data_IF_498076120097
#
_entry.id   IF_498076120097
#
_cell.length_a   1.000
_cell.length_b   1.000
_cell.length_c   1.000
_cell.angle_alpha   90.00
_cell.angle_beta   90.00
_cell.angle_gamma   90.00
#
_symmetry.space_group_name_H-M   'P 1'
#
loop_
_entity.id
_entity.type
_entity.pdbx_description
1 polymer ?
#
# COMPACT_ATOMS: atom_id res chain seq x y z
N UNK A 1 24.65 -9.85 -22.18
CA UNK A 1 23.37 -8.76 -22.52
C UNK A 1 24.32 -7.94 -23.24
N UNK A 2 23.65 -6.86 -23.93
CA UNK A 2 24.23 -5.61 -24.57
C UNK A 2 24.17 -4.42 -23.63
N UNK A 3 25.75 -4.30 -22.92
CA UNK A 3 25.97 -3.22 -22.17
C UNK A 3 24.97 -1.71 -22.66
N UNK A 4 24.85 -1.63 -24.03
CA UNK A 4 24.51 -0.35 -24.12
C UNK A 4 23.01 -0.16 -24.02
N UNK A 5 22.34 -2.02 -24.18
CA UNK A 5 20.96 -1.71 -24.28
C UNK A 5 20.57 -1.66 -22.65
N UNK A 6 21.69 -1.80 -21.92
CA UNK A 6 20.96 -1.87 -20.29
C UNK A 6 21.24 -0.71 -19.87
N UNK A 7 22.33 0.15 -20.45
CA UNK A 7 22.44 1.51 -20.01
C UNK A 7 21.38 2.42 -20.06
N UNK A 8 20.82 2.06 -21.43
CA UNK A 8 19.78 2.82 -21.85
C UNK A 8 18.55 2.77 -21.30
N UNK A 9 18.49 1.85 -20.70
CA UNK A 9 16.94 1.11 -20.00
C UNK A 9 17.28 1.54 -18.48
N UNK A 10 19.07 1.94 -17.85
CA UNK A 10 18.62 2.03 -16.57
C UNK A 10 18.33 3.72 -16.44
N UNK A 11 18.82 4.80 -17.75
CA UNK A 11 18.10 5.73 -17.86
C UNK A 11 16.77 6.10 -17.89
N UNK A 12 16.06 5.36 -18.79
CA UNK A 12 14.67 5.84 -18.97
C UNK A 12 14.19 5.14 -17.57
N UNK A 13 14.26 4.27 -16.68
CA UNK A 13 13.78 4.10 -15.19
C UNK A 13 14.14 4.88 -14.84
N UNK A 14 15.41 5.47 -14.26
CA UNK A 14 15.67 6.75 -13.62
C UNK A 14 14.68 8.15 -13.98
N UNK A 15 14.58 8.70 -15.16
CA UNK A 15 13.64 9.12 -15.55
C UNK A 15 12.06 9.03 -15.24
N UNK A 16 11.96 8.03 -15.22
CA UNK A 16 10.46 7.56 -15.40
C UNK A 16 10.18 7.63 -13.53
N UNK A 17 11.17 7.25 -12.78
CA UNK A 17 10.79 7.98 -11.61
C UNK A 17 10.89 9.09 -11.08
N UNK A 18 12.27 10.16 -11.86
CA UNK A 18 12.34 11.52 -11.19
C UNK A 18 11.08 11.84 -11.93
N UNK A 19 10.26 11.54 -12.78
CA UNK A 19 8.93 12.26 -13.05
C UNK A 19 7.63 12.07 -12.23
N UNK A 20 7.48 10.64 -11.76
CA UNK A 20 6.69 10.02 -11.06
C UNK A 20 6.74 10.81 -9.90
N UNK A 21 8.06 11.40 -8.97
CA UNK A 21 8.49 11.77 -7.84
C UNK A 21 8.08 13.13 -7.97
N UNK A 22 8.50 14.07 -9.42
CA UNK A 22 7.55 15.45 -9.61
C UNK A 22 6.11 15.47 -9.54
N UNK A 23 5.37 14.20 -9.84
CA UNK A 23 3.93 14.40 -10.28
C UNK A 23 3.67 14.46 -8.51
N UNK A 24 4.12 13.64 -7.80
CA UNK A 24 3.75 13.73 -6.60
C UNK A 24 3.87 14.97 -5.49
N UNK A 25 5.16 15.27 -5.91
CA UNK A 25 5.39 16.38 -5.26
C UNK A 25 4.41 17.75 -5.67
N UNK A 26 4.10 17.54 -6.94
CA UNK A 26 3.12 18.62 -7.57
C UNK A 26 1.89 18.19 -6.92
N UNK A 27 0.93 17.35 -6.91
CA UNK A 27 0.23 16.47 -5.99
C UNK A 27 0.11 17.20 -4.40
N UNK A 28 0.80 17.42 -3.58
CA UNK A 28 1.09 17.55 -2.78
C UNK A 28 1.31 18.93 -2.25
N UNK A 29 1.67 19.70 -3.00
CA UNK A 29 2.03 21.20 -2.86
C UNK A 29 0.73 22.06 -3.55
N UNK A 30 -0.35 21.23 -4.42
CA UNK A 30 -1.09 21.98 -5.08
C UNK A 30 -2.68 21.33 -4.73
N UNK A 31 -2.72 19.87 -4.82
CA UNK A 31 -3.48 19.10 -4.72
C UNK A 31 -4.38 19.31 -3.19
N UNK A 32 -3.12 19.21 -2.14
CA UNK A 32 -3.14 19.14 -1.35
C UNK A 32 -4.13 20.02 0.03
N UNK A 33 -3.69 21.01 -0.30
CA UNK A 33 -4.31 22.42 0.38
C UNK A 33 -5.40 22.50 0.33
N UNK A 34 -5.97 22.93 -1.71
CA UNK A 34 -6.90 22.70 -1.36
C UNK A 34 -8.09 22.16 -0.80
N UNK A 35 -7.61 20.79 -0.94
CA UNK A 35 -8.17 19.50 -0.63
C UNK A 35 -8.83 20.05 0.88
N UNK A 36 -7.57 20.35 1.70
CA UNK A 36 -7.83 20.55 3.48
C UNK A 36 -8.63 21.84 3.43
N UNK A 37 -8.64 22.86 2.39
CA UNK A 37 -9.33 23.90 2.88
C UNK A 37 -10.80 23.55 2.97
N UNK A 38 -11.41 22.67 1.41
CA UNK A 38 -12.62 22.27 1.23
C UNK A 38 -13.09 21.40 2.32
N UNK A 39 -11.94 20.25 3.30
CA UNK A 39 -12.63 19.31 3.80
C UNK A 39 -12.30 20.12 5.45
N UNK A 40 -11.75 20.76 5.69
CA UNK A 40 -11.33 20.89 7.04
C UNK A 40 -10.22 19.95 7.48
N UNK A 41 -9.39 20.56 8.54
CA UNK A 41 -8.32 20.01 9.13
C UNK A 41 -8.49 18.57 9.47
N UNK A 42 -9.79 18.39 10.66
CA UNK A 42 -9.90 17.38 11.50
C UNK A 42 -10.64 16.29 10.06
N UNK A 43 -11.30 16.35 9.36
CA UNK A 43 -11.77 15.66 8.14
C UNK A 43 -10.41 14.66 7.70
N UNK A 44 -9.40 15.90 7.08
CA UNK A 44 -8.75 14.96 6.82
C UNK A 44 -7.74 14.27 7.29
N UNK A 45 -7.03 14.73 8.57
CA UNK A 45 -6.59 13.96 9.95
C UNK A 45 -7.02 12.85 10.06
N UNK A 46 -8.60 12.23 9.90
CA UNK A 46 -9.28 10.79 9.82
C UNK A 46 -8.75 9.91 8.64
N UNK A 47 -8.09 10.60 8.03
CA UNK A 47 -7.79 9.70 6.60
C UNK A 47 -6.23 9.58 6.83
N UNK A 48 -5.26 10.19 7.69
CA UNK A 48 -3.95 9.87 8.25
C UNK A 48 -4.28 8.98 9.07
N UNK A 49 -4.84 9.12 10.10
CA UNK A 49 -5.15 8.38 11.08
C UNK A 49 -5.23 6.96 10.78
N UNK A 50 -6.40 6.58 9.59
CA UNK A 50 -6.95 5.32 9.34
C UNK A 50 -5.38 5.48 8.26
N UNK A 51 -4.45 5.36 7.75
CA UNK A 51 -3.45 4.88 7.30
C UNK A 51 -2.16 4.59 8.10
N UNK A 52 -2.47 5.52 9.45
CA UNK A 52 -1.20 4.99 10.41
C UNK A 52 -2.07 3.73 11.04
N UNK A 53 -3.20 3.31 11.22
CA UNK A 53 -4.08 2.08 11.60
C UNK A 53 -3.52 1.51 10.93
N UNK A 54 -3.37 1.04 9.45
CA UNK A 54 -2.93 0.27 8.42
C UNK A 54 -1.22 -0.11 8.73
N UNK A 55 -0.54 1.04 9.16
CA UNK A 55 0.51 0.76 9.60
C UNK A 55 0.84 -0.24 10.75
N UNK A 56 0.01 0.19 11.76
CA UNK A 56 0.45 -0.93 12.73
C UNK A 56 0.07 -2.05 12.05
N UNK A 57 -1.17 -2.57 12.06
CA UNK A 57 -1.26 -3.75 10.59
C UNK A 57 -0.38 -4.12 9.97
N UNK A 58 0.12 -3.29 9.70
CA UNK A 58 1.45 -4.27 8.47
C UNK A 58 2.40 -4.36 9.46
N UNK A 59 2.60 -4.21 10.54
CA UNK A 59 3.89 -5.00 11.87
C UNK A 59 4.07 -6.91 11.22
N UNK A 60 2.17 -6.93 10.91
CA UNK A 60 2.08 -8.76 11.20
C UNK A 60 2.76 -9.19 9.75
N UNK A 61 2.74 -8.40 8.55
CA UNK A 61 3.00 -9.05 7.63
C UNK A 61 4.57 -8.52 7.47
N UNK A 62 5.02 -7.12 7.57
CA UNK A 62 6.28 -6.79 7.01
C UNK A 62 7.57 -7.62 7.35
N UNK A 63 7.68 -8.50 7.64
CA UNK A 63 8.67 -9.94 8.09
C UNK A 63 9.12 -10.42 6.47
N UNK A 64 7.30 -10.97 6.14
CA UNK A 64 7.31 -11.98 4.76
C UNK A 64 7.21 -10.66 3.98
N UNK A 65 6.70 -10.33 3.82
CA UNK A 65 6.57 -8.82 2.44
C UNK A 65 8.13 -8.62 2.38
N UNK A 66 8.49 -8.15 2.95
CA UNK A 66 9.59 -7.45 2.80
C UNK A 66 10.82 -8.22 2.05
N UNK A 67 10.91 -9.64 2.32
CA UNK A 67 12.12 -10.51 1.80
C UNK A 67 11.88 -11.39 0.84
N UNK A 68 10.25 -11.42 0.30
CA UNK A 68 9.46 -12.32 -0.46
C UNK A 68 10.15 -11.78 -1.74
N UNK A 69 9.95 -10.70 -2.53
CA UNK A 69 10.50 -10.44 -3.90
C UNK A 69 12.24 -10.78 -3.89
N UNK A 70 13.26 -10.80 -2.87
CA UNK A 70 14.41 -10.92 -3.30
C UNK A 70 14.54 -12.38 -2.88
N UNK A 71 14.00 -13.37 -2.24
CA UNK A 71 13.93 -14.90 -2.22
C UNK A 71 13.52 -15.35 -3.85
N UNK A 72 12.35 -15.48 -4.11
CA UNK A 72 11.83 -15.15 -5.27
C UNK A 72 13.02 -14.87 -6.75
N UNK A 73 13.42 -13.44 -6.44
CA UNK A 73 14.58 -12.51 -7.91
C UNK A 73 15.66 -14.09 -7.97
N UNK A 74 16.35 -14.67 -6.87
CA UNK A 74 17.34 -14.86 -6.61
C UNK A 74 17.02 -16.26 -7.19
N UNK A 75 16.42 -17.31 -7.26
CA UNK A 75 15.80 -18.44 -7.67
C UNK A 75 15.88 -17.86 -9.31
N UNK A 76 14.39 -17.09 -9.37
CA UNK A 76 14.72 -16.01 -11.26
C UNK A 76 15.84 -16.17 -11.67
N UNK A 77 16.94 -15.29 -11.39
CA UNK A 77 18.04 -15.40 -11.85
C UNK A 77 18.98 -16.90 -11.82
N UNK A 78 18.76 -17.56 -11.04
CA UNK A 78 19.40 -18.94 -11.25
C UNK A 78 18.62 -19.90 -12.08
N UNK A 79 17.76 -19.43 -12.94
CA UNK A 79 16.33 -20.41 -14.01
C UNK A 79 16.03 -21.30 -12.60
N UNK A 80 16.18 -21.42 -11.49
CA UNK A 80 15.31 -21.89 -10.69
C UNK A 80 13.70 -21.81 -10.38
N UNK A 81 12.82 -21.93 -11.51
CA UNK A 81 11.57 -21.94 -11.82
C UNK A 81 10.80 -22.55 -10.29
N UNK A 82 11.27 -23.71 -10.03
CA UNK A 82 10.85 -24.40 -8.88
C UNK A 82 10.52 -23.92 -7.83
N UNK A 83 12.15 -23.92 -7.17
CA UNK A 83 12.34 -22.84 -6.00
C UNK A 83 11.82 -21.46 -5.93
N UNK A 84 11.17 -20.81 -7.20
CA UNK A 84 10.98 -19.36 -7.03
C UNK A 84 9.31 -19.51 -6.86
N UNK A 85 8.57 -20.36 -7.59
CA UNK A 85 7.43 -20.67 -7.04
C UNK A 85 6.96 -21.41 -5.95
N UNK A 86 8.22 -21.67 -5.07
CA UNK A 86 7.95 -22.62 -3.53
C UNK A 86 7.68 -21.55 -2.92
N UNK A 87 8.66 -20.27 -3.04
CA UNK A 87 8.61 -19.44 -2.28
C UNK A 87 7.40 -18.25 -2.71
N UNK A 88 6.64 -18.08 -3.72
CA UNK A 88 5.85 -16.88 -4.03
C UNK A 88 4.56 -17.85 -4.08
N UNK A 89 4.68 -19.15 -4.05
CA UNK A 89 3.05 -19.46 -3.59
C UNK A 89 3.44 -19.91 -1.58
N UNK A 90 4.32 -20.20 -0.98
CA UNK A 90 4.07 -19.94 0.67
C UNK A 90 3.97 -18.61 0.80
N UNK A 91 4.77 -18.00 0.75
CA UNK A 91 4.07 -16.28 0.84
C UNK A 91 2.95 -15.86 0.33
N UNK A 92 2.17 -16.38 -0.84
CA UNK A 92 0.63 -16.32 -1.10
C UNK A 92 -0.29 -16.78 0.38
N UNK A 93 -0.41 -18.17 0.23
CA UNK A 93 -1.34 -18.20 1.46
C UNK A 93 -0.62 -18.07 2.53
N UNK A 94 0.32 -17.82 3.07
CA UNK A 94 0.54 -17.50 4.44
C UNK A 94 0.06 -15.82 4.32
N UNK A 95 -0.26 -14.80 3.42
CA UNK A 95 -0.88 -13.88 3.80
C UNK A 95 -2.48 -13.69 2.98
N UNK A 96 -2.96 -15.13 2.70
CA UNK A 96 -4.29 -15.46 3.12
C UNK A 96 -4.57 -15.76 4.14
N UNK A 97 -3.73 -16.12 4.98
CA UNK A 97 -4.49 -16.87 6.38
C UNK A 97 -4.13 -15.48 6.87
N UNK A 98 -3.14 -14.69 6.89
CA UNK A 98 -3.07 -13.39 7.49
C UNK A 98 -4.14 -12.41 7.30
N UNK A 99 -4.27 -12.35 6.36
CA UNK A 99 -5.76 -11.85 5.40
C UNK A 99 -7.20 -11.89 6.29
N UNK A 100 -7.29 -13.36 6.24
CA UNK A 100 -8.37 -13.88 6.81
C UNK A 100 -8.76 -13.64 8.25
N UNK A 101 -7.51 -13.31 9.31
CA UNK A 101 -7.49 -13.52 10.82
C UNK A 101 -7.46 -12.43 10.83
N UNK A 102 -7.09 -11.28 9.99
CA UNK A 102 -7.03 -9.78 10.08
C UNK A 102 -8.93 -9.09 10.18
N UNK A 103 -9.46 -9.52 9.19
CA UNK A 103 -11.21 -9.12 8.66
C UNK A 103 -11.59 -9.22 9.86
N UNK A 104 -12.03 -10.06 10.79
CA UNK A 104 -12.45 -9.90 11.83
C UNK A 104 -12.23 -8.69 13.31
N UNK A 105 -11.17 -8.40 13.05
CA UNK A 105 -10.34 -7.70 13.93
C UNK A 105 -10.89 -5.85 13.03
N UNK A 106 -10.54 -5.82 12.06
CA UNK A 106 -11.25 -4.99 11.56
C UNK A 106 -12.68 -4.18 11.18
N UNK A 107 -13.07 -5.61 10.97
CA UNK A 107 -14.63 -4.95 10.91
C UNK A 107 -15.80 -5.29 12.72
N UNK A 108 -14.75 -5.43 13.54
CA UNK A 108 -15.14 -5.46 14.79
C UNK A 108 -13.94 -3.54 15.13
N UNK A 109 -13.11 -3.66 14.47
CA UNK A 109 -12.49 -2.02 15.08
C UNK A 109 -13.43 -1.02 14.28
N UNK A 110 -13.79 -1.00 13.02
CA UNK A 110 -14.72 -0.01 12.16
C UNK A 110 -16.03 -0.02 13.03
N UNK A 111 -16.94 -1.34 13.45
CA UNK A 111 -18.15 -0.50 14.50
C UNK A 111 -17.63 -0.10 15.50
N UNK A 112 -17.16 -0.62 16.19
CA UNK A 112 -16.58 -0.18 17.29
C UNK A 112 -15.62 1.74 17.05
N UNK A 113 -15.22 2.00 16.09
CA UNK A 113 -14.31 3.13 16.02
C UNK A 113 -14.85 4.42 17.22
N UNK A 114 -16.26 4.65 17.18
CA UNK A 114 -16.21 5.62 17.82
C UNK A 114 -16.32 5.35 19.67
N UNK A 115 -15.18 4.33 20.07
CA UNK A 115 -14.71 3.70 21.56
C UNK A 115 -14.14 3.95 21.81
N UNK A 116 -12.89 3.72 20.77
CA UNK A 116 -11.43 4.56 20.70
C UNK A 116 -11.07 5.61 20.05
N UNK A 117 -11.79 6.28 19.65
CA UNK A 117 -11.52 7.41 18.82
C UNK A 117 -12.56 8.80 19.38
N UNK A 118 -11.99 9.91 19.38
CA UNK A 118 -12.75 11.04 19.20
C UNK A 118 -13.23 11.57 18.20
N UNK A 119 -14.33 11.33 17.28
CA UNK A 119 -15.21 11.66 16.20
C UNK A 119 -16.20 12.03 15.89
N UNK A 120 -16.42 13.52 15.40
CA UNK A 120 -17.58 14.53 15.88
C UNK A 120 -18.90 13.92 14.89
N UNK A 121 -20.12 13.97 15.58
CA UNK A 121 -21.27 13.00 15.55
C UNK A 121 -21.20 13.27 13.87
N UNK A 122 -21.18 14.73 13.27
CA UNK A 122 -21.16 14.79 11.47
C UNK A 122 -20.14 13.90 10.69
N UNK A 123 -19.23 13.23 11.71
CA UNK A 123 -18.06 12.59 10.52
C UNK A 123 -18.41 11.35 10.92
N UNK A 124 -19.16 10.78 11.63
CA UNK A 124 -18.72 9.34 12.05
C UNK A 124 -18.94 8.51 10.78
N UNK A 125 -19.96 8.44 9.61
CA UNK A 125 -20.07 7.91 8.86
C UNK A 125 -19.20 7.74 7.94
N UNK A 126 -18.87 9.02 7.71
CA UNK A 126 -17.73 9.19 6.73
C UNK A 126 -16.02 8.58 7.04
N UNK A 127 -15.95 8.78 8.33
CA UNK A 127 -14.75 7.97 9.09
C UNK A 127 -14.97 6.54 8.90
N UNK A 128 -16.09 6.23 9.19
CA UNK A 128 -16.10 4.70 9.24
C UNK A 128 -16.10 4.32 7.64
N UNK A 129 -16.64 4.48 6.69
CA UNK A 129 -16.63 4.66 5.46
C UNK A 129 -14.92 4.49 4.95
N UNK A 130 -13.92 5.51 5.08
CA UNK A 130 -12.32 5.76 5.10
C UNK A 130 -11.82 4.50 5.34
N UNK A 131 -12.21 4.59 6.92
CA UNK A 131 -11.72 3.23 7.72
C UNK A 131 -11.53 1.78 6.70
N UNK A 132 -13.18 1.78 6.55
CA UNK A 132 -13.33 0.30 5.75
C UNK A 132 -12.67 -0.05 3.91
N UNK A 133 -12.67 1.62 3.67
CA UNK A 133 -12.08 1.67 2.30
C UNK A 133 -9.97 1.38 2.54
N UNK A 134 -9.73 1.72 3.65
CA UNK A 134 -8.29 1.70 3.63
C UNK A 134 -7.98 0.81 3.78
N UNK A 135 -9.08 -0.31 5.23
CA UNK A 135 -8.30 -1.36 5.29
C UNK A 135 -8.83 -2.29 4.21
N UNK A 136 -9.68 -1.99 3.04
CA UNK A 136 -10.07 -3.20 2.33
C UNK A 136 -8.45 -2.73 0.94
N UNK A 137 -8.26 -1.95 0.84
CA UNK A 137 -6.52 -1.60 0.00
C UNK A 137 -6.01 -1.92 0.87
N UNK A 138 -5.14 -2.22 1.80
CA UNK A 138 -4.75 -2.94 3.15
C UNK A 138 -5.03 -4.45 2.89
N UNK A 139 -5.78 -5.11 2.63
CA UNK A 139 -6.08 -6.28 2.43
C UNK A 139 -5.58 -6.74 0.99
N UNK A 140 -6.04 -5.87 -0.25
CA UNK A 140 -5.60 -6.32 -1.23
C UNK A 140 -3.88 -5.96 -1.56
N UNK A 141 -3.30 -5.25 -0.83
CA UNK A 141 -2.27 -4.78 -0.87
C UNK A 141 -1.06 -6.35 -0.52
N UNK A 142 -2.12 -7.12 1.00
CA UNK A 142 -1.17 -7.84 1.02
C UNK A 142 -1.43 -9.13 0.36
N UNK A 143 -2.88 -9.48 -0.59
CA UNK A 143 -2.54 -10.13 -1.70
C UNK A 143 -1.64 -10.36 -2.48
N UNK A 144 -1.64 -8.70 -3.15
CA UNK A 144 -1.04 -8.52 -4.26
C UNK A 144 0.02 -8.19 -4.54
N UNK A 145 0.67 -7.40 -3.75
CA UNK A 145 2.19 -6.62 -3.98
C UNK A 145 3.54 -7.61 -3.87
N UNK A 146 3.22 -8.91 -4.42
CA UNK A 146 4.37 -9.53 -4.95
C UNK A 146 4.22 -9.63 -6.29
N UNK A 147 2.93 -9.32 -7.08
CA UNK A 147 3.04 -9.17 -7.96
C UNK A 147 4.11 -7.98 -8.83
N UNK A 148 4.74 -6.72 -8.48
CA UNK A 148 5.56 -5.81 -8.62
C UNK A 148 6.55 -6.52 -8.66
N UNK A 149 7.17 -7.92 -8.45
CA UNK A 149 8.43 -8.22 -8.74
C UNK A 149 8.66 -8.57 -10.28
N UNK A 150 7.69 -8.64 -11.24
CA UNK A 150 7.96 -8.72 -12.38
C UNK A 150 8.69 -7.36 -13.00
N UNK A 151 8.01 -6.21 -12.71
CA UNK A 151 9.01 -5.41 -13.03
C UNK A 151 9.96 -5.11 -13.01
N UNK A 152 10.57 -5.67 -11.15
CA UNK A 152 11.86 -5.57 -10.89
C UNK A 152 13.05 -6.40 -11.75
N UNK A 153 12.59 -7.60 -11.70
CA UNK A 153 13.46 -8.80 -12.24
C UNK A 153 13.89 -8.44 -13.78
N UNK A 154 12.67 -8.23 -14.24
CA UNK A 154 13.18 -7.48 -15.73
C UNK A 154 13.56 -6.44 -15.80
N UNK A 155 13.98 -5.66 -14.73
CA UNK A 155 14.70 -4.38 -14.82
C UNK A 155 13.67 -3.22 -15.58
N UNK A 156 12.49 -3.03 -15.57
CA UNK A 156 11.71 -2.38 -16.52
C UNK A 156 10.84 -1.50 -15.12
N UNK A 157 11.24 -1.04 -14.36
CA UNK A 157 11.27 0.05 -13.28
C UNK A 157 10.41 1.27 -13.61
N UNK A 158 10.66 1.36 -15.44
CA UNK A 158 9.84 2.75 -16.00
C UNK A 158 8.30 2.61 -15.94
N UNK A 159 8.01 0.93 -16.14
CA UNK A 159 6.72 0.94 -15.95
C UNK A 159 5.94 0.95 -14.64
N UNK A 160 6.88 0.65 -13.65
CA UNK A 160 6.14 0.63 -12.22
C UNK A 160 6.04 2.65 -12.21
N UNK A 161 6.82 3.20 -12.50
CA UNK A 161 6.78 4.40 -11.93
C UNK A 161 5.67 4.99 -12.79
N UNK A 162 4.99 4.54 -14.06
CA UNK A 162 3.89 5.25 -14.95
C UNK A 162 3.20 4.95 -14.22
N UNK A 163 3.11 3.53 -13.52
CA UNK A 163 1.63 3.18 -13.50
C UNK A 163 1.19 3.70 -12.03
N UNK A 164 2.50 4.11 -11.24
CA UNK A 164 2.32 5.37 -10.09
C UNK A 164 1.78 6.41 -10.44
N UNK A 165 2.31 7.04 -11.37
CA UNK A 165 1.78 8.21 -12.20
C UNK A 165 0.06 8.21 -12.55
N UNK A 166 -0.09 6.96 -13.78
CA UNK A 166 -1.57 6.87 -13.70
C UNK A 166 -2.18 6.84 -12.57
N UNK A 167 -1.90 5.94 -11.38
CA UNK A 167 -2.57 5.81 -10.43
C UNK A 167 -2.77 7.10 -9.29
N UNK A 168 -1.85 7.89 -9.65
CA UNK A 168 -2.28 9.33 -9.28
C UNK A 168 -2.81 10.40 -10.00
N UNK A 169 -2.86 10.29 -11.30
CA UNK A 169 -3.86 10.78 -11.49
C UNK A 169 -5.42 10.74 -11.51
N UNK A 170 -5.94 9.12 -11.33
CA UNK A 170 -6.83 8.58 -11.25
C UNK A 170 -7.62 9.22 -9.97
N UNK A 171 -6.79 9.08 -9.12
CA UNK A 171 -7.13 9.12 -7.66
C UNK A 171 -7.71 10.82 -7.64
N UNK A 172 -6.41 11.91 -8.39
CA UNK A 172 -6.99 13.35 -8.26
C UNK A 172 -8.05 13.60 -9.30
N UNK A 173 -8.76 12.80 -10.02
CA UNK A 173 -9.45 12.59 -11.17
C UNK A 173 -11.07 12.51 -10.26
N UNK A 174 -11.08 11.47 -9.43
CA UNK A 174 -11.74 10.94 -8.25
C UNK A 174 -12.56 11.84 -7.38
N UNK A 175 -11.21 12.61 -6.70
CA UNK A 175 -11.20 13.60 -5.87
C UNK A 175 -12.11 14.63 -6.56
N UNK A 176 -11.45 15.22 -7.66
CA UNK A 176 -12.38 16.46 -8.39
C UNK A 176 -14.16 15.71 -8.80
N UNK A 177 -14.14 14.86 -9.32
CA UNK A 177 -14.99 14.69 -9.78
C UNK A 177 -16.50 14.08 -8.60
N UNK A 178 -15.68 13.28 -7.75
CA UNK A 178 -16.92 13.81 -6.07
C UNK A 178 -17.24 14.72 -5.84
N UNK A 179 -16.33 15.77 -5.82
CA UNK A 179 -16.39 17.14 -5.23
C UNK A 179 -17.18 17.72 -6.28
N UNK A 180 -17.44 17.93 -7.14
CA UNK A 180 -18.09 18.58 -8.01
C UNK A 180 -19.69 17.93 -8.02
N UNK A 181 -19.53 16.59 -8.39
CA UNK A 181 -21.15 15.91 -8.55
C UNK A 181 -21.86 15.45 -7.50
N UNK A 182 -21.54 15.23 -6.17
CA UNK A 182 -21.62 14.61 -4.95
C UNK A 182 -21.40 15.85 -3.80
N UNK A 183 -20.99 15.67 -2.92
CA UNK A 183 -20.77 16.49 -2.12
C UNK A 183 -19.15 15.97 -1.49
N UNK A 184 -18.43 17.54 -1.12
CA UNK A 184 -17.09 17.42 -0.30
C UNK A 184 -17.12 16.52 0.90
N UNK A 185 -16.50 15.50 0.59
CA UNK A 185 -16.51 14.29 1.59
C UNK A 185 -15.38 13.62 1.19
N UNK A 186 -14.39 13.15 2.90
CA UNK A 186 -13.20 12.41 2.51
C UNK A 186 -13.37 11.09 2.52
N UNK A 187 -14.63 10.21 2.02
CA UNK A 187 -14.53 8.75 1.23
C UNK A 187 -14.04 9.08 0.35
N UNK A 188 -13.97 10.34 -1.18
CA UNK A 188 -13.39 10.57 -2.15
C UNK A 188 -11.73 10.27 -2.38
N UNK A 189 -11.36 11.11 -1.10
CA UNK A 189 -9.77 10.51 -1.03
C UNK A 189 -9.84 9.20 -1.05
N UNK A 190 -9.97 8.73 -0.35
CA UNK A 190 -9.51 7.17 -0.06
C UNK A 190 -10.00 6.03 -1.53
N UNK A 191 -11.36 6.57 -1.94
CA UNK A 191 -12.03 6.10 -3.11
C UNK A 191 -10.96 5.94 -4.40
N UNK A 192 -10.25 7.59 -4.28
CA UNK A 192 -9.57 7.84 -5.25
C UNK A 192 -7.94 7.01 -5.23
N UNK A 193 -7.66 6.97 -4.27
CA UNK A 193 -6.72 5.74 -3.79
C UNK A 193 -7.23 4.60 -3.97
N UNK A 194 -8.07 3.94 -3.31
CA UNK A 194 -8.42 2.52 -3.67
C UNK A 194 -8.85 2.08 -4.98
N UNK A 195 -9.21 2.60 -6.00
CA UNK A 195 -9.52 2.68 -7.54
C UNK A 195 -8.09 2.88 -8.11
N UNK A 196 -7.07 4.17 -7.73
CA UNK A 196 -5.95 4.18 -8.07
C UNK A 196 -4.88 3.21 -7.93
N UNK A 197 -4.86 2.21 -7.06
CA UNK A 197 -4.28 0.79 -6.22
C UNK A 197 -4.49 -0.54 -7.23
N UNK A 198 -6.37 -0.52 -7.59
CA UNK A 198 -6.79 -1.75 -7.91
C UNK A 198 -6.16 -1.98 -9.62
N UNK A 199 -5.51 -0.32 -10.48
CA UNK A 199 -5.43 -0.21 -11.86
C UNK A 199 -4.09 -0.93 -11.28
N UNK A 200 -3.30 -0.55 -10.25
CA UNK A 200 -1.64 -0.43 -10.48
C UNK A 200 -1.80 -2.35 -10.21
N UNK A 201 -2.32 -2.90 -9.09
CA UNK A 201 -2.62 -3.87 -9.32
C UNK A 201 -3.43 -4.98 -10.62
N UNK A 202 -4.24 -4.26 -11.45
CA UNK A 202 -4.22 -5.49 -12.22
C UNK A 202 -3.20 -5.33 -13.57
N UNK A 203 -2.02 -3.88 -13.44
CA UNK A 203 -1.50 -4.18 -14.62
C UNK A 203 -0.12 -4.81 -14.05
N UNK A 204 -0.11 -4.88 -12.37
CA UNK A 204 1.23 -6.03 -12.39
C UNK A 204 0.73 -7.40 -12.59
N UNK A 205 -0.28 -7.87 -12.32
CA UNK A 205 -1.22 -9.12 -12.82
C UNK A 205 -0.33 -9.36 -14.04
N UNK A 206 -0.63 -8.59 -14.63
CA UNK A 206 -0.55 -8.23 -16.23
C UNK A 206 0.71 -8.65 -16.50
N UNK A 207 1.43 -7.72 -16.18
CA UNK A 207 3.04 -7.66 -16.21
C UNK A 207 3.86 -9.17 -15.70
N UNK A 208 3.41 -9.65 -14.29
CA UNK A 208 3.63 -11.26 -14.10
C UNK A 208 3.81 -12.28 -14.92
N UNK A 209 2.00 -12.25 -15.85
CA UNK A 209 1.90 -13.42 -16.65
C UNK A 209 2.81 -12.79 -18.16
N UNK A 210 3.17 -11.74 -18.46
CA UNK A 210 3.51 -11.73 -19.37
C UNK A 210 5.40 -11.79 -19.70
N UNK A 211 5.39 -11.60 -18.45
CA UNK A 211 7.32 -10.93 -18.44
C UNK A 211 7.65 -12.66 -17.53
N UNK A 212 6.99 -12.97 -16.73
CA UNK A 212 7.54 -14.38 -16.01
C UNK A 212 6.62 -15.42 -15.85
N UNK A 213 6.11 -15.35 -17.00
CA UNK A 213 4.90 -16.84 -17.42
C UNK A 213 5.13 -18.02 -16.78
N UNK A 214 6.44 -18.27 -16.47
CA UNK A 214 6.61 -19.74 -15.54
C UNK A 214 6.58 -19.69 -13.96
N UNK A 215 6.12 -18.37 -13.42
CA UNK A 215 6.01 -18.06 -12.25
C UNK A 215 4.23 -18.14 -12.01
N UNK A 216 3.74 -18.83 -11.35
CA UNK A 216 2.66 -19.75 -10.93
C UNK A 216 2.41 -19.87 -9.62
N UNK A 217 1.49 -19.54 -8.67
CA UNK A 217 0.65 -19.82 -7.52
C UNK A 217 -0.16 -21.47 -7.82
N UNK A 218 0.77 -22.51 -7.14
CA UNK A 218 -0.30 -23.85 -7.27
C UNK A 218 0.08 -24.15 -5.61
N UNK A 219 -1.02 -25.45 -4.86
CA UNK A 219 -0.84 -25.77 -3.90
C UNK A 219 0.33 -26.76 -3.53
N UNK A 220 0.78 -27.44 -4.44
CA UNK A 220 1.99 -28.18 -4.78
C UNK A 220 3.09 -27.61 -4.22
N UNK A 221 2.86 -25.93 -4.59
CA UNK A 221 4.43 -25.77 -3.75
C UNK A 221 4.28 -25.13 -2.99
N UNK A 222 3.28 -25.06 -2.16
CA UNK A 222 3.24 -25.00 -0.84
C UNK A 222 4.59 -25.70 0.61
N UNK A 223 5.46 -24.66 0.69
CA UNK A 223 6.26 -24.43 1.75
C UNK A 223 6.85 -24.48 2.83
N UNK A 224 6.11 -24.69 4.31
CA UNK A 224 6.14 -24.46 5.18
C UNK A 224 7.24 -23.41 5.58
N UNK A 225 8.90 -23.95 5.39
CA UNK A 225 10.20 -24.08 5.44
C UNK A 225 10.14 -22.41 4.93
N UNK A 226 9.43 -22.49 3.66
CA UNK A 226 10.18 -21.13 3.14
C UNK A 226 9.57 -19.60 3.62
N UNK A 227 8.19 -20.28 4.27
CA UNK A 227 7.45 -18.82 4.80
C UNK A 227 8.57 -18.71 6.49
N UNK A 228 9.33 -19.75 6.97
CA UNK A 228 9.95 -19.60 8.18
C UNK A 228 11.32 -18.58 7.66
N UNK A 229 11.98 -19.41 6.73
CA UNK A 229 13.13 -18.97 5.69
C UNK A 229 12.86 -17.06 5.72
N UNK A 230 11.62 -16.67 5.03
CA UNK A 230 11.52 -16.10 4.74
C UNK A 230 11.17 -14.31 5.71
N UNK A 231 10.41 -15.10 6.75
CA UNK A 231 10.11 -14.55 8.01
C UNK A 231 11.02 -14.00 8.68
N UNK A 232 12.09 -15.24 8.97
CA UNK A 232 13.28 -15.12 10.03
C UNK A 232 14.28 -13.99 9.34
N UNK A 233 14.23 -14.11 8.12
CA UNK A 233 15.14 -13.34 7.34
C UNK A 233 14.78 -12.16 7.52
N UNK A 234 13.17 -11.60 7.00
CA UNK A 234 12.34 -9.80 7.30
C UNK A 234 12.47 -9.03 8.74
N UNK A 235 13.06 -10.03 10.02
CA UNK A 235 12.71 -9.78 11.44
C UNK A 235 13.61 -8.25 11.45
N UNK A 236 14.74 -8.13 10.95
CA UNK A 236 15.30 -6.98 10.91
C UNK A 236 13.98 -5.34 10.43
N UNK A 237 13.81 -5.94 9.65
CA UNK A 237 12.92 -4.77 8.46
C UNK A 237 11.26 -4.75 9.91
N UNK A 238 11.24 -5.52 10.31
CA UNK A 238 9.99 -5.16 11.29
C UNK A 238 10.27 -4.50 12.28
N UNK A 239 11.71 -4.81 13.07
CA UNK A 239 12.03 -3.93 14.19
C UNK A 239 12.28 -3.01 13.70
N UNK A 240 12.69 -2.13 12.38
CA UNK A 240 12.46 -0.83 11.75
C UNK A 240 11.22 -0.36 11.12
N UNK A 241 10.10 -1.79 10.91
CA UNK A 241 9.05 -0.73 10.97
C UNK A 241 8.47 -0.29 12.13
N UNK A 242 8.37 -1.40 13.16
CA UNK A 242 8.27 -0.92 14.43
C UNK A 242 8.67 0.45 15.42
N UNK A 243 10.26 0.49 15.01
CA UNK A 243 10.71 1.88 15.29
C UNK A 243 9.98 3.04 14.48
N UNK A 244 9.77 3.29 13.59
CA UNK A 244 9.58 3.99 12.71
C UNK A 244 7.81 4.82 13.34
N UNK A 245 7.05 3.41 13.47
CA UNK A 245 5.93 3.73 13.93
C UNK A 245 6.09 4.23 15.63
N UNK A 246 6.74 3.96 16.09
CA UNK A 246 6.99 4.45 17.59
C UNK A 246 7.60 5.81 17.64
N UNK A 247 8.25 6.04 16.36
CA UNK A 247 8.87 7.57 16.03
C UNK A 247 8.02 8.94 15.69
N UNK A 248 7.14 8.16 14.51
CA UNK A 248 6.71 9.03 13.98
C UNK A 248 5.00 9.04 13.86
N UNK A 249 4.51 7.80 14.15
CA UNK A 249 3.32 6.90 13.34
C UNK A 249 1.90 6.79 14.47
N UNK A 250 2.54 6.94 16.27
CA UNK A 250 1.46 7.03 17.64
C UNK A 250 0.78 8.82 17.50
N UNK A 251 1.63 9.80 17.42
CA UNK A 251 1.33 11.36 17.53
C UNK A 251 0.22 11.60 16.80
N UNK A 252 -0.74 10.99 16.06
CA UNK A 252 -2.40 11.38 15.66
C UNK A 252 -3.04 10.17 16.17
N UNK A 253 -2.24 9.11 17.08
CA UNK A 253 -3.70 8.66 17.56
C UNK A 253 -3.65 9.04 18.88
N UNK A 254 -2.06 9.51 19.78
CA UNK A 254 -2.38 10.37 21.17
C UNK A 254 -3.05 11.36 21.10
N UNK A 255 -2.97 12.49 19.86
CA UNK A 255 -3.65 13.43 19.85
C UNK A 255 -4.75 13.51 19.66
N UNK A 256 -5.42 12.31 18.97
CA UNK A 256 -7.05 12.10 18.23
C UNK A 256 -7.67 11.98 20.36
N UNK A 257 -6.98 10.91 20.74
CA UNK A 257 -7.44 10.43 22.08
C UNK A 257 -7.53 11.33 23.43
N UNK A 258 -6.39 12.24 23.68
CA UNK A 258 -5.84 12.87 24.37
C UNK A 258 -6.52 14.28 24.63
N UNK A 259 -6.21 14.40 23.23
CA UNK A 259 -6.61 16.41 23.07
C UNK A 259 -7.94 16.15 22.23
N UNK A 260 -7.88 16.00 21.36
CA UNK A 260 -8.91 15.72 20.35
C UNK A 260 -8.91 15.50 19.31
N UNK A 261 -10.02 15.28 18.28
CA UNK A 261 -10.23 15.93 16.72
C UNK A 261 -9.27 16.77 16.05
N UNK A 262 -9.38 17.77 16.60
CA UNK A 262 -9.05 19.40 15.90
C UNK A 262 -7.53 19.31 16.33
N UNK A 263 -7.03 18.63 17.38
CA UNK A 263 -5.47 18.70 17.61
C UNK A 263 -4.35 17.64 16.60
N UNK A 264 -5.39 16.61 16.41
CA UNK A 264 -5.11 15.51 15.37
C UNK A 264 -4.73 16.22 13.85
N UNK A 265 -6.27 16.79 13.46
CA UNK A 265 -6.23 17.35 12.28
C UNK A 265 -5.18 18.54 12.33
N UNK A 266 -4.76 19.23 13.07
CA UNK A 266 -3.36 20.15 13.10
C UNK A 266 -2.30 19.61 12.65
N UNK A 267 -1.92 18.37 13.29
CA UNK A 267 -0.90 17.43 13.50
C UNK A 267 -0.77 16.61 11.70
N UNK A 268 -1.84 16.28 11.60
CA UNK A 268 -1.57 15.54 10.14
C UNK A 268 -1.44 16.75 8.84
N UNK A 269 -0.95 17.59 8.45
CA UNK A 269 -0.70 18.57 7.78
C UNK A 269 0.70 18.63 7.45
#
# INVERSE_FOLDING_TARGET
MNKKKTSKQISFNLLASLLAFGVSICISLFVTPIIVEKLGDEAYGFVSLANNFVSYASLITVALNSMESRFVSIHIFQDDYDGANKYFTSVFFANVIIAVFLIPFMIIGIVKLEWFLDIPHTLINDVKITFAIVFAQFLLEILTSRFEIATFVTNRLNLYYINQIVASIVRVLIIIIGFRLFSIRIVFLVLGSFLGKLYIVNRNIHYTKVFIPKLKVQKSYFDVKCIIEVASSGVWNLVSKLSSILLDGLDLLIANIFIGASAMGALSL
#
